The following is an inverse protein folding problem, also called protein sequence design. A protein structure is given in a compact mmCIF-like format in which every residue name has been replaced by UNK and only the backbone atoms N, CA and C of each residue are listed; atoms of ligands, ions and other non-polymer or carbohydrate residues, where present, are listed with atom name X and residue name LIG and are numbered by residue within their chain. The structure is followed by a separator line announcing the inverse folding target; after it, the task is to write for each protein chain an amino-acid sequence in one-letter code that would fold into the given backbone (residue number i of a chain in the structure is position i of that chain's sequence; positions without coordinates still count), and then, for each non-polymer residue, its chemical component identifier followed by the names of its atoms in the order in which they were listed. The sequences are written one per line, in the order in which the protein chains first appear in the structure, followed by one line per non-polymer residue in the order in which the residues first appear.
data_IF_583934989904
#
_entry.id   IF_583934989904
#
_cell.length_a   1.000
_cell.length_b   1.000
_cell.length_c   1.000
_cell.angle_alpha   90.00
_cell.angle_beta   90.00
_cell.angle_gamma   90.00
#
_symmetry.space_group_name_H-M   'P 1'
#
loop_
_entity.id
_entity.type
_entity.pdbx_description
1 polymer ?
#
# COMPACT_ATOMS: atom_id res chain seq x y z
N UNK A 1 -9.32 -20.91 -1.17
CA UNK A 1 -10.26 -20.20 -0.75
C UNK A 1 -9.77 -18.60 -1.34
N UNK A 2 -10.83 -18.10 -2.40
CA UNK A 2 -10.97 -16.47 -2.80
C UNK A 2 -11.41 -15.77 -1.66
N UNK A 3 -10.92 -14.97 -0.99
CA UNK A 3 -11.81 -13.56 -0.91
C UNK A 3 -12.24 -12.22 -1.34
N UNK A 4 -12.24 -11.94 -1.50
CA UNK A 4 -13.37 -10.77 -2.15
C UNK A 4 -13.96 -9.10 -1.33
N UNK A 5 -14.12 -9.93 -0.12
CA UNK A 5 -14.93 -8.86 0.97
C UNK A 5 -13.87 -8.52 1.74
N UNK A 6 -12.48 -8.55 1.91
CA UNK A 6 -11.55 -8.33 2.58
C UNK A 6 -10.46 -6.88 2.33
N UNK A 7 -9.85 -6.27 3.09
CA UNK A 7 -9.11 -4.99 2.24
C UNK A 7 -8.27 -5.23 1.03
N UNK A 8 -8.32 -6.57 0.62
CA UNK A 8 -7.29 -6.57 -0.15
C UNK A 8 -7.71 -7.84 -0.98
N UNK A 9 -7.92 -7.93 -2.46
CA UNK A 9 -8.47 -9.54 -2.97
C UNK A 9 -7.18 -10.33 -2.75
N UNK A 10 -7.32 -11.26 -1.89
CA UNK A 10 -6.12 -12.52 -1.76
C UNK A 10 -7.20 -14.11 -2.04
N UNK A 11 -6.14 -15.20 -1.96
CA UNK A 11 -6.11 -16.47 -2.58
C UNK A 11 -5.69 -17.44 -1.18
N UNK A 12 -6.21 -18.13 -0.20
CA UNK A 12 -5.92 -19.03 0.15
C UNK A 12 -5.11 -20.52 -0.30
N UNK A 13 -4.49 -20.91 -0.54
CA UNK A 13 -4.26 -21.86 -1.78
C UNK A 13 -3.40 -23.04 -0.48
N UNK A 14 -4.05 -24.38 -0.42
CA UNK A 14 -3.52 -25.25 0.39
C UNK A 14 -3.17 -26.21 -0.91
N UNK A 15 -1.73 -26.88 -0.72
CA UNK A 15 -0.81 -27.64 -2.07
C UNK A 15 -0.58 -28.79 -0.33
N UNK A 16 -0.66 -30.32 -0.72
CA UNK A 16 0.12 -31.54 -0.20
C UNK A 16 1.19 -31.78 -1.03
N UNK A 17 2.70 -31.38 -0.46
CA UNK A 17 4.08 -31.64 -0.52
C UNK A 17 3.62 -33.32 -0.82
N UNK A 18 3.71 -33.95 -1.98
CA UNK A 18 3.85 -35.17 -2.48
C UNK A 18 5.26 -35.50 -3.02
N UNK A 19 6.08 -36.21 -2.41
CA UNK A 19 7.34 -36.45 -3.17
C UNK A 19 7.80 -38.06 -3.81
N UNK A 20 8.03 -37.92 -4.88
CA UNK A 20 7.89 -39.61 -5.60
C UNK A 20 9.22 -39.63 -5.11
N UNK A 21 9.20 -40.77 -4.27
CA UNK A 21 11.01 -41.16 -4.33
C UNK A 21 11.12 -43.10 -3.96
N UNK A 22 12.20 -43.62 -3.80
CA UNK A 22 11.87 -45.15 -3.33
C UNK A 22 12.17 -45.00 -1.85
N UNK A 23 11.48 -46.67 -1.67
CA UNK A 23 11.76 -47.03 -0.44
C UNK A 23 12.95 -47.53 0.11
N UNK A 24 13.54 -48.51 1.57
CA UNK A 24 14.59 -48.80 1.59
C UNK A 24 14.73 -49.90 0.85
N UNK A 25 13.93 -50.51 0.50
CA UNK A 25 13.66 -52.19 -0.74
C UNK A 25 13.77 -51.60 -1.84
N UNK A 26 13.87 -50.39 -2.50
CA UNK A 26 13.76 -49.52 -3.62
C UNK A 26 12.33 -49.50 -4.74
N UNK A 27 11.63 -50.19 -3.91
CA UNK A 27 10.32 -49.82 -4.51
C UNK A 27 9.68 -48.43 -4.70
N UNK A 28 8.92 -48.03 -5.46
CA UNK A 28 8.51 -46.69 -6.13
C UNK A 28 7.22 -46.22 -4.79
N UNK A 29 7.19 -45.40 -4.21
CA UNK A 29 6.49 -45.02 -3.68
C UNK A 29 6.36 -43.29 -3.63
N UNK A 30 4.82 -42.75 -3.17
CA UNK A 30 4.94 -41.47 -3.26
C UNK A 30 4.55 -41.24 -1.46
N UNK A 31 5.11 -40.36 -0.74
CA UNK A 31 5.49 -39.31 0.15
C UNK A 31 4.86 -38.27 0.51
N UNK A 32 4.32 -37.75 1.56
CA UNK A 32 3.95 -36.57 2.23
C UNK A 32 5.23 -36.01 2.88
N UNK A 33 5.74 -35.14 2.39
CA UNK A 33 6.81 -34.41 2.64
C UNK A 33 7.17 -33.40 2.65
N UNK A 34 6.80 -31.90 3.50
CA UNK A 34 7.06 -30.92 3.07
C UNK A 34 9.15 -30.38 3.10
N UNK A 35 9.57 -31.27 3.68
CA UNK A 35 11.34 -31.14 4.17
C UNK A 35 11.69 -31.96 2.41
N UNK A 36 11.17 -32.66 2.42
CA UNK A 36 11.88 -33.40 1.23
C UNK A 36 11.32 -33.06 -0.09
N UNK A 37 10.31 -31.89 -0.31
CA UNK A 37 9.65 -31.02 -1.55
C UNK A 37 10.21 -30.26 -1.51
N UNK A 38 10.33 -29.04 -0.35
CA UNK A 38 11.42 -28.20 -0.09
C UNK A 38 12.98 -27.79 0.20
N UNK A 39 13.47 -29.23 -0.86
CA UNK A 39 14.47 -28.76 -0.22
C UNK A 39 15.45 -28.16 -0.96
N UNK A 40 16.55 -27.32 -0.25
CA UNK A 40 17.64 -26.17 -0.25
C UNK A 40 16.99 -25.31 0.15
N UNK A 41 18.35 -24.20 0.76
CA UNK A 41 18.18 -23.26 1.15
C UNK A 41 17.23 -22.23 0.37
N UNK A 42 17.10 -22.11 -1.03
CA UNK A 42 16.60 -20.92 -2.16
C UNK A 42 14.93 -21.54 -2.76
N UNK A 43 14.89 -22.92 -2.16
CA UNK A 43 13.45 -23.53 -2.91
C UNK A 43 12.67 -22.45 -3.12
N UNK A 44 12.64 -21.82 -1.62
CA UNK A 44 11.08 -20.79 -1.83
C UNK A 44 11.69 -19.60 -2.74
N UNK A 45 13.03 -19.06 -2.93
CA UNK A 45 13.50 -18.32 -3.86
C UNK A 45 13.18 -18.61 -5.54
N UNK A 46 13.68 -19.85 -5.51
CA UNK A 46 12.82 -19.91 -7.02
C UNK A 46 11.63 -20.60 -7.14
N UNK A 47 10.51 -20.61 -6.39
CA UNK A 47 9.11 -20.75 -6.51
C UNK A 47 8.92 -19.16 -6.14
N UNK A 48 9.16 -18.64 -5.55
CA UNK A 48 8.69 -17.03 -6.37
C UNK A 48 9.53 -16.46 -7.51
N UNK A 49 10.71 -17.17 -7.85
CA UNK A 49 11.11 -16.41 -9.45
C UNK A 49 10.07 -17.16 -10.34
N UNK A 50 9.68 -18.18 -10.34
CA UNK A 50 9.01 -19.18 -11.14
C UNK A 50 7.80 -18.94 -10.83
N UNK A 51 7.32 -18.43 -9.95
CA UNK A 51 5.85 -18.08 -9.80
C UNK A 51 5.16 -16.63 -10.58
N UNK A 52 6.82 -15.62 -10.09
CA UNK A 52 6.59 -14.09 -10.98
C UNK A 52 6.77 -13.98 -12.55
N UNK A 53 7.86 -15.14 -12.97
CA UNK A 53 7.69 -15.33 -14.66
C UNK A 53 6.25 -16.22 -14.98
N UNK A 54 5.75 -16.64 -14.11
CA UNK A 54 4.45 -17.07 -14.43
C UNK A 54 3.53 -16.30 -15.09
N UNK A 55 3.41 -15.29 -13.92
CA UNK A 55 1.83 -14.27 -13.63
C UNK A 55 2.39 -13.43 -14.90
N UNK A 56 3.82 -12.98 -14.82
CA UNK A 56 4.23 -11.68 -16.06
C UNK A 56 4.00 -12.57 -17.33
N UNK A 57 4.22 -13.47 -17.91
CA UNK A 57 3.82 -14.47 -19.06
C UNK A 57 2.50 -14.62 -19.16
N UNK A 58 1.64 -14.00 -18.56
CA UNK A 58 0.31 -14.01 -18.25
C UNK A 58 -0.40 -12.35 -18.61
N UNK A 59 0.46 -11.51 -18.92
CA UNK A 59 0.64 -10.16 -18.94
C UNK A 59 -0.13 -9.33 -17.67
N UNK A 60 0.37 -9.95 -16.42
CA UNK A 60 -0.08 -9.34 -15.50
C UNK A 60 1.08 -8.01 -15.14
N UNK A 61 1.18 -6.93 -14.87
CA UNK A 61 1.69 -5.87 -14.76
C UNK A 61 2.26 -5.91 -13.40
N UNK A 62 2.60 -7.45 -12.64
CA UNK A 62 3.48 -7.19 -11.45
C UNK A 62 4.71 -7.07 -11.43
N UNK A 63 5.27 -6.46 -10.23
CA UNK A 63 7.07 -6.64 -9.94
C UNK A 63 7.67 -7.85 -8.95
N UNK A 64 8.75 -8.08 -9.08
CA UNK A 64 9.35 -8.88 -8.14
C UNK A 64 9.52 -8.67 -6.77
N UNK A 65 8.90 -9.24 -5.71
CA UNK A 65 9.98 -8.57 -3.89
C UNK A 65 10.79 -8.44 -4.13
N UNK A 66 11.39 -7.49 -3.75
CA UNK A 66 13.09 -7.59 -3.22
C UNK A 66 13.42 -8.64 -1.83
N UNK A 67 14.74 -8.72 -2.34
CA UNK A 67 15.07 -9.55 -1.11
C UNK A 67 15.39 -9.19 0.30
N UNK A 68 15.40 -10.43 1.10
CA UNK A 68 15.66 -10.22 2.19
C UNK A 68 16.49 -9.66 2.80
N UNK A 69 17.75 -10.07 2.27
CA UNK A 69 19.11 -9.09 2.49
C UNK A 69 19.32 -7.78 1.97
N UNK A 70 18.18 -7.55 1.01
CA UNK A 70 18.38 -5.61 0.75
C UNK A 70 17.13 -5.33 1.71
N UNK A 71 16.58 -5.58 2.24
CA UNK A 71 15.13 -5.25 2.87
C UNK A 71 14.98 -5.63 4.68
N UNK A 72 15.76 -6.57 5.16
CA UNK A 72 15.57 -6.84 6.44
C UNK A 72 14.26 -7.17 6.75
N UNK A 73 13.15 -7.57 5.78
CA UNK A 73 11.77 -7.71 5.93
C UNK A 73 11.68 -8.80 7.09
N UNK A 74 10.33 -8.68 7.62
CA UNK A 74 10.11 -10.10 8.56
C UNK A 74 8.42 -10.04 8.35
N UNK A 75 8.24 -11.08 8.52
CA UNK A 75 6.83 -11.56 8.56
C UNK A 75 6.46 -11.32 9.72
N UNK A 76 5.08 -10.56 9.81
CA UNK A 76 4.13 -10.31 10.82
C UNK A 76 2.96 -11.27 10.77
N UNK A 77 2.19 -11.02 11.86
CA UNK A 77 0.64 -11.78 12.05
C UNK A 77 -0.23 -10.72 11.21
N UNK A 78 -1.17 -10.73 11.04
CA UNK A 78 -2.30 -9.98 10.44
C UNK A 78 -2.00 -8.81 11.77
N UNK A 79 -2.63 -9.36 12.96
CA UNK A 79 -2.73 -8.41 13.80
C UNK A 79 -1.55 -7.74 14.52
N UNK A 80 -0.61 -7.98 14.32
CA UNK A 80 0.82 -7.32 14.46
C UNK A 80 1.21 -5.94 13.78
N UNK A 81 0.69 -6.64 12.34
CA UNK A 81 0.99 -5.58 11.01
C UNK A 81 -0.25 -4.32 11.24
N UNK A 82 -1.15 -4.98 11.75
CA UNK A 82 -2.32 -3.68 12.02
C UNK A 82 -1.92 -2.83 13.17
N UNK A 83 -1.37 -3.58 14.55
CA UNK A 83 -0.89 -2.75 15.35
C UNK A 83 0.54 -1.54 14.49
N UNK A 84 1.58 -2.37 14.40
CA UNK A 84 2.28 -1.33 13.75
C UNK A 84 2.34 -0.35 12.94
N UNK A 85 1.44 -0.39 12.34
CA UNK A 85 0.64 0.62 11.03
C UNK A 85 0.06 1.35 11.50
N UNK A 86 -0.35 0.94 12.62
CA UNK A 86 -1.62 2.04 13.20
C UNK A 86 -2.83 2.08 12.49
N UNK A 87 -3.50 1.00 12.09
CA UNK A 87 -4.63 0.67 11.02
C UNK A 87 -5.62 1.48 11.95
N UNK A 88 -6.08 0.71 12.72
CA UNK A 88 -7.43 1.24 13.55
C UNK A 88 -7.58 2.69 13.55
N UNK A 89 -6.36 3.45 14.18
CA UNK A 89 -6.86 4.96 14.20
C UNK A 89 -6.51 5.53 13.16
N UNK A 90 -6.10 5.39 12.49
CA UNK A 90 -5.89 5.68 11.05
C UNK A 90 -6.96 5.59 10.16
N UNK A 91 -7.60 4.86 10.52
CA UNK A 91 -9.32 4.52 10.42
C UNK A 91 -10.51 5.52 10.64
N UNK A 92 -9.98 5.79 11.62
CA UNK A 92 -10.81 6.77 13.01
C UNK A 92 -10.89 7.49 12.04
N UNK A 93 -9.72 8.59 12.60
CA UNK A 93 -9.57 9.67 11.81
C UNK A 93 -9.57 10.00 10.48
N UNK A 94 -9.49 9.24 9.40
CA UNK A 94 -10.03 9.54 7.91
C UNK A 94 -11.70 9.44 7.78
N UNK A 95 -12.42 8.94 9.32
CA UNK A 95 -13.59 9.12 8.87
C UNK A 95 -14.14 10.16 9.90
N UNK A 96 -13.58 10.91 10.60
CA UNK A 96 -13.28 12.43 11.51
C UNK A 96 -13.19 13.16 10.48
N UNK A 97 -12.31 13.43 9.82
CA UNK A 97 -12.09 14.83 8.77
C UNK A 97 -12.94 14.91 7.81
N UNK A 98 -13.66 15.99 8.56
CA UNK A 98 -14.52 16.57 7.65
C UNK A 98 -13.73 17.74 6.88
N UNK A 99 -14.33 17.91 5.31
CA UNK A 99 -13.00 18.53 4.32
C UNK A 99 -14.12 19.43 4.15
N UNK A 100 -13.95 20.56 5.06
CA UNK A 100 -14.70 22.15 4.67
C UNK A 100 -13.34 22.93 4.82
N UNK A 101 -13.46 23.70 3.69
CA UNK A 101 -12.29 24.89 3.08
C UNK A 101 -12.67 25.73 3.87
N UNK A 102 -11.49 26.24 5.07
CA UNK A 102 -11.53 27.24 6.56
C UNK A 102 -12.18 28.71 5.41
N UNK A 103 -13.08 29.69 5.72
CA UNK A 103 -13.43 30.68 4.89
C UNK A 103 -12.06 31.63 5.40
N UNK A 104 -11.50 31.72 4.12
CA UNK A 104 -10.45 32.65 4.39
C UNK A 104 -10.99 34.24 4.11
N UNK A 105 -10.73 34.76 5.24
CA UNK A 105 -10.69 36.37 5.27
C UNK A 105 -10.01 37.26 3.98
N UNK A 106 -10.98 38.22 3.51
CA UNK A 106 -10.55 39.28 2.70
C UNK A 106 -9.88 40.20 2.62
N UNK A 107 -8.64 40.11 2.40
CA UNK A 107 -7.70 41.13 2.38
C UNK A 107 -7.59 42.82 2.86
N UNK A 108 -8.90 42.71 1.57
CA UNK A 108 -9.15 43.86 1.52
C UNK A 108 -9.80 45.09 3.12
N UNK A 109 -10.64 43.65 3.88
CA UNK A 109 -10.97 44.25 5.03
C UNK A 109 -9.91 44.48 6.35
N UNK A 110 -8.57 44.29 5.90
CA UNK A 110 -7.81 44.26 6.93
C UNK A 110 -6.97 45.68 6.64
N UNK A 111 -7.06 46.00 5.48
CA UNK A 111 -5.95 47.79 5.21
C UNK A 111 -6.56 48.40 4.26
N UNK A 112 -6.89 49.78 4.82
CA UNK A 112 -7.55 51.05 4.52
C UNK A 112 -6.71 51.88 3.75
N UNK A 113 -5.44 51.42 3.85
CA UNK A 113 -4.74 52.51 4.02
C UNK A 113 -3.39 52.91 2.90
N UNK A 114 -3.27 51.80 1.52
CA UNK A 114 -1.40 52.22 0.75
C UNK A 114 -1.77 51.65 -0.67
N UNK A 115 -3.41 51.88 -1.40
CA UNK A 115 -3.94 51.97 -3.07
C UNK A 115 -2.42 51.49 -4.08
N UNK A 116 -1.50 51.74 -3.84
CA UNK A 116 -0.03 51.68 -5.11
C UNK A 116 0.84 50.24 -4.82
N UNK A 117 1.16 50.67 -3.42
CA UNK A 117 2.12 49.46 -2.63
C UNK A 117 1.16 48.06 -2.91
N UNK A 118 -0.11 48.63 -1.95
CA UNK A 118 -0.76 47.06 -1.45
C UNK A 118 -0.95 46.58 -3.15
N UNK A 119 -1.33 46.81 -4.27
CA UNK A 119 -1.39 46.33 -5.88
C UNK A 119 -0.28 45.20 -5.94
N UNK A 120 1.07 46.08 -5.74
CA UNK A 120 1.85 45.08 -6.03
C UNK A 120 2.29 43.63 -5.13
N UNK A 121 2.20 44.46 -3.64
CA UNK A 121 1.95 43.00 -3.22
C UNK A 121 0.65 42.47 -3.03
N UNK A 122 -0.16 42.45 -3.55
CA UNK A 122 -1.13 42.12 -3.81
C UNK A 122 -1.39 41.11 -5.21
N UNK A 123 -0.79 41.06 -6.09
CA UNK A 123 -0.24 40.31 -7.43
C UNK A 123 0.80 39.69 -7.42
N UNK A 124 1.77 40.20 -6.91
CA UNK A 124 3.27 39.39 -7.28
C UNK A 124 3.26 38.55 -5.74
N UNK A 125 2.53 38.48 -4.72
CA UNK A 125 3.40 37.74 -3.03
C UNK A 125 1.52 37.35 -2.42
N UNK A 126 0.66 38.04 -2.29
CA UNK A 126 -0.36 37.30 -2.06
C UNK A 126 -1.33 36.10 -2.93
N UNK A 127 -1.13 37.02 -4.16
CA UNK A 127 -2.42 35.73 -4.64
C UNK A 127 -1.74 34.57 -5.27
N UNK A 128 -0.29 34.82 -5.73
CA UNK A 128 0.11 33.38 -5.77
C UNK A 128 0.19 32.25 -4.44
N UNK A 129 1.00 33.16 -3.60
CA UNK A 129 0.49 31.91 -2.04
C UNK A 129 -1.03 31.34 -2.10
N UNK A 130 -2.17 32.55 -2.34
CA UNK A 130 -3.41 32.16 -2.08
C UNK A 130 -3.79 30.68 -3.38
N UNK A 131 -3.36 31.29 -4.51
CA UNK A 131 -3.18 29.74 -5.44
C UNK A 131 -3.06 28.78 -4.98
N UNK A 132 -1.53 28.63 -4.50
CA UNK A 132 -0.54 27.57 -4.03
C UNK A 132 -1.49 27.23 -2.99
N UNK A 133 -2.13 28.04 -1.91
CA UNK A 133 -2.82 27.08 -0.72
C UNK A 133 -3.97 26.52 -1.60
N UNK A 134 -4.65 26.86 -2.47
CA UNK A 134 -5.90 26.22 -2.89
C UNK A 134 -5.63 24.98 -3.50
N UNK A 135 -4.32 25.25 -4.44
CA UNK A 135 -3.77 23.71 -4.83
C UNK A 135 -3.03 22.82 -4.16
N UNK A 136 -2.87 23.05 -2.76
CA UNK A 136 -2.53 22.43 -1.52
C UNK A 136 -3.54 22.27 -1.06
N UNK A 137 -5.08 22.72 -0.91
CA UNK A 137 -5.86 21.96 -0.67
C UNK A 137 -6.71 21.14 -1.42
N UNK A 138 -6.72 21.30 -2.95
CA UNK A 138 -7.18 20.91 -3.55
C UNK A 138 -6.41 18.86 -3.44
N UNK A 139 -5.30 19.07 -3.60
CA UNK A 139 -4.39 18.00 -3.35
C UNK A 139 -4.86 16.91 -2.06
N UNK A 140 -4.95 17.15 -0.94
CA UNK A 140 -5.53 17.27 0.25
C UNK A 140 -6.78 16.72 0.40
N UNK A 141 -7.20 17.35 -0.46
CA UNK A 141 -8.99 16.85 -0.34
C UNK A 141 -9.16 15.71 -1.34
N UNK A 142 -8.39 15.61 -2.44
CA UNK A 142 -8.21 14.30 -2.91
C UNK A 142 -8.02 13.39 -2.82
N UNK A 143 -6.40 13.37 -1.86
CA UNK A 143 -5.52 12.33 -0.98
C UNK A 143 -6.60 11.53 -0.17
N UNK A 144 -7.00 12.54 1.03
CA UNK A 144 -8.25 11.82 1.72
C UNK A 144 -9.21 11.47 1.10
N UNK A 145 -10.44 11.97 0.53
CA UNK A 145 -11.24 11.52 -0.63
C UNK A 145 -10.74 9.81 -1.36
N UNK A 146 -10.12 9.97 -2.04
CA UNK A 146 -8.93 8.22 -2.32
C UNK A 146 -8.75 7.69 -1.07
N UNK A 147 -8.69 8.11 0.22
CA UNK A 147 -8.31 7.01 1.18
C UNK A 147 -10.01 6.70 1.51
N UNK A 148 -10.98 7.76 1.91
CA UNK A 148 -12.26 7.61 2.47
C UNK A 148 -12.92 6.46 1.27
N UNK A 149 -12.64 6.61 -0.23
CA UNK A 149 -13.28 5.86 -0.87
C UNK A 149 -12.90 4.69 -1.06
N UNK A 150 -11.79 4.74 -0.66
CA UNK A 150 -10.44 3.34 -1.20
C UNK A 150 -9.51 2.75 0.09
N UNK A 151 -10.82 2.40 1.25
CA UNK A 151 -9.66 2.13 2.50
C UNK A 151 -8.80 0.57 2.54
N UNK A 152 -8.85 -0.01 1.08
CA UNK A 152 -8.01 -0.66 0.84
C UNK A 152 -6.81 -0.35 0.75
N UNK A 153 -6.40 0.73 0.50
CA UNK A 153 -5.05 1.53 -0.03
C UNK A 153 -4.14 1.63 1.21
N UNK A 154 -4.74 1.41 2.83
CA UNK A 154 -4.09 1.78 3.90
C UNK A 154 -3.39 0.72 4.08
N UNK A 155 -3.80 -0.85 3.48
CA UNK A 155 -2.37 -1.87 4.14
C UNK A 155 -1.71 -2.37 2.85
N UNK A 156 -1.03 -0.65 2.47
CA UNK A 156 -0.28 -1.33 1.01
C UNK A 156 1.40 -0.68 1.71
N UNK A 157 1.38 -0.12 2.89
CA UNK A 157 2.59 -0.02 3.52
C UNK A 157 3.88 -0.58 3.66
#
# INVERSE_FOLDING_TARGET
MVHLDEGVPHMHLMFVPVVHTKDKDGNDIDKICARDFWKGQDSYRKLQDAYFNHIKSKGFNLERGMFVEDTDRKHYTVEEYKKITNYENTKKVLKEIKLEIPEVPNINEISKFSTKRDEKILKEIIKPKDDLIKELYNVIYHCIKKYQNNPKLLMRL
#
